data_IF_786522773537
#
_entry.id   IF_786522773537
#
_cell.length_a   1.000
_cell.length_b   1.000
_cell.length_c   1.000
_cell.angle_alpha   90.00
_cell.angle_beta   90.00
_cell.angle_gamma   90.00
#
_symmetry.space_group_name_H-M   'P 1'
#
loop_
_entity.id
_entity.type
_entity.pdbx_description
1 polymer ?
#
# COMPACT_ATOMS: atom_id res chain seq x y z
N UNK A 1 -9.27 -6.22 -13.52
CA UNK A 1 -8.40 -6.62 -14.28
C UNK A 1 -8.11 -8.34 -14.36
N UNK A 2 -8.41 -8.85 -14.50
CA UNK A 2 -7.73 -10.16 -14.43
C UNK A 2 -6.27 -10.29 -14.67
N UNK A 3 -5.47 -10.89 -13.73
CA UNK A 3 -4.05 -11.14 -14.25
C UNK A 3 -3.86 -12.31 -15.41
N UNK A 4 -4.75 -13.37 -15.06
CA UNK A 4 -4.94 -14.37 -15.88
C UNK A 4 -5.21 -14.34 -17.40
N UNK A 5 -6.34 -13.64 -17.55
CA UNK A 5 -7.02 -13.14 -19.45
C UNK A 5 -5.43 -12.18 -19.85
N UNK A 6 -4.78 -11.05 -19.55
CA UNK A 6 -3.66 -10.49 -19.59
C UNK A 6 -2.43 -11.58 -19.87
N UNK A 7 -2.52 -12.31 -19.16
CA UNK A 7 -1.69 -13.87 -19.76
C UNK A 7 -2.14 -14.20 -20.59
N UNK A 8 -3.22 -15.08 -20.47
CA UNK A 8 -3.74 -15.36 -22.42
C UNK A 8 -3.68 -14.15 -23.04
N UNK A 9 -3.92 -13.15 -23.66
CA UNK A 9 -3.73 -12.49 -24.14
C UNK A 9 -2.67 -12.14 -24.78
N UNK A 10 -1.32 -12.23 -23.95
CA UNK A 10 0.02 -12.27 -24.26
C UNK A 10 0.65 -13.25 -24.56
N UNK A 11 0.38 -14.69 -24.58
CA UNK A 11 0.33 -16.02 -24.65
C UNK A 11 -0.21 -15.99 -26.73
N UNK A 12 -0.86 -15.27 -26.73
CA UNK A 12 -1.28 -14.63 -28.25
C UNK A 12 -0.24 -13.86 -29.31
N UNK A 13 0.00 -13.26 -28.28
CA UNK A 13 1.29 -12.02 -28.92
C UNK A 13 2.92 -12.78 -29.04
N UNK A 14 3.20 -13.66 -28.67
CA UNK A 14 4.36 -13.95 -28.57
C UNK A 14 4.56 -15.35 -28.23
N UNK A 15 6.00 -15.47 -28.59
CA UNK A 15 6.65 -17.20 -28.57
C UNK A 15 6.76 -17.74 -26.93
N UNK A 16 6.59 -18.72 -26.88
CA UNK A 16 7.02 -19.40 -25.39
C UNK A 16 8.15 -18.58 -24.70
N UNK A 17 9.20 -18.67 -25.38
CA UNK A 17 10.45 -18.56 -24.99
C UNK A 17 10.58 -16.69 -24.85
N UNK A 18 9.71 -16.39 -26.01
CA UNK A 18 10.19 -14.47 -25.58
C UNK A 18 9.06 -14.25 -24.41
N UNK A 19 7.70 -15.37 -24.34
CA UNK A 19 6.83 -14.65 -23.04
C UNK A 19 7.50 -14.57 -21.65
N UNK A 20 8.10 -16.00 -21.87
CA UNK A 20 8.78 -16.67 -20.36
C UNK A 20 10.12 -15.41 -20.20
N UNK A 21 10.74 -14.54 -21.49
CA UNK A 21 11.90 -13.60 -20.99
C UNK A 21 11.11 -12.40 -20.17
N UNK A 22 10.01 -11.83 -21.04
CA UNK A 22 9.12 -10.72 -20.96
C UNK A 22 8.72 -10.97 -19.25
N UNK A 23 8.13 -11.90 -18.97
CA UNK A 23 7.76 -12.08 -17.82
C UNK A 23 8.98 -11.80 -16.41
N UNK A 24 9.99 -12.42 -17.03
CA UNK A 24 11.39 -12.59 -15.20
C UNK A 24 11.81 -11.25 -15.67
N UNK A 25 11.47 -10.43 -16.95
CA UNK A 25 12.03 -8.88 -17.02
C UNK A 25 11.26 -8.01 -16.18
N UNK A 26 10.08 -8.17 -15.80
CA UNK A 26 8.84 -7.48 -15.96
C UNK A 26 8.64 -7.58 -14.31
N UNK A 27 8.23 -6.71 -13.77
CA UNK A 27 8.34 -6.19 -12.17
C UNK A 27 6.54 -6.63 -11.79
N UNK A 28 6.48 -7.03 -10.92
CA UNK A 28 5.03 -7.16 -10.72
C UNK A 28 4.78 -6.32 -9.05
N UNK A 29 4.19 -5.30 -9.17
CA UNK A 29 4.04 -4.32 -8.21
C UNK A 29 2.71 -5.04 -7.64
N UNK A 30 2.81 -5.25 -5.85
CA UNK A 30 1.66 -5.28 -5.47
C UNK A 30 1.02 -4.41 -3.92
N UNK A 31 0.38 -4.09 -4.12
CA UNK A 31 -0.20 -3.06 -2.79
C UNK A 31 -1.37 -3.90 -2.24
N UNK A 32 -1.53 -4.36 -1.64
CA UNK A 32 -2.78 -4.80 -0.89
C UNK A 32 -3.02 -4.73 0.48
N UNK A 33 -4.22 -4.86 1.64
CA UNK A 33 -4.12 -4.75 2.85
C UNK A 33 -5.11 -4.00 3.40
N UNK A 34 -4.60 -2.54 2.48
CA UNK A 34 -6.05 -1.40 3.51
C UNK A 34 -7.28 -1.93 3.30
N UNK A 35 -7.89 -2.51 2.55
CA UNK A 35 -8.98 -2.04 2.05
C UNK A 35 -9.70 -3.48 3.19
N UNK A 36 -9.03 -4.74 3.75
CA UNK A 36 -8.63 -5.60 4.63
C UNK A 36 -9.00 -5.31 6.08
N UNK A 37 -8.68 -3.76 5.99
CA UNK A 37 -8.62 -3.77 7.23
C UNK A 37 -10.03 -2.25 7.28
N UNK A 38 -9.55 -1.77 6.37
CA UNK A 38 -10.56 -0.78 6.43
C UNK A 38 -11.83 -0.72 5.82
N UNK A 39 -12.21 -1.71 5.18
CA UNK A 39 -13.37 -1.84 4.45
C UNK A 39 -14.11 -3.52 4.69
N UNK A 40 -13.24 -3.97 6.12
CA UNK A 40 -13.72 -5.41 6.53
C UNK A 40 -13.03 -5.16 8.54
N UNK A 41 -12.30 -5.22 8.58
CA UNK A 41 -11.89 -5.71 9.64
C UNK A 41 -12.27 -4.24 10.93
N UNK A 42 -12.32 -3.31 10.37
CA UNK A 42 -12.75 -2.35 11.04
C UNK A 42 -14.15 -1.70 10.78
N UNK A 43 -15.00 -2.94 9.96
CA UNK A 43 -16.34 -2.07 9.85
C UNK A 43 -17.27 -3.38 10.82
N UNK A 44 -17.06 -3.46 11.97
CA UNK A 44 -17.79 -4.43 12.08
C UNK A 44 -19.22 -4.93 12.35
N UNK A 45 -19.90 -3.46 11.90
CA UNK A 45 -21.45 -3.56 11.58
C UNK A 45 -21.67 -4.09 10.74
N UNK A 46 -20.93 -4.38 10.02
CA UNK A 46 -20.94 -5.00 8.15
C UNK A 46 -20.36 -6.66 8.25
N UNK A 47 -19.08 -6.79 9.15
CA UNK A 47 -18.46 -8.02 9.07
C UNK A 47 -17.84 -8.47 10.36
N UNK A 48 -18.12 -9.57 10.41
CA UNK A 48 -17.70 -10.39 11.65
C UNK A 48 -16.37 -10.64 12.04
N UNK A 49 -15.46 -9.99 11.23
CA UNK A 49 -14.00 -10.47 11.15
C UNK A 49 -13.29 -9.85 12.64
N UNK A 50 -13.71 -8.34 12.79
CA UNK A 50 -12.48 -8.33 14.33
C UNK A 50 -13.18 -9.29 15.60
N UNK A 51 -14.62 -9.59 15.43
CA UNK A 51 -14.97 -10.77 16.56
C UNK A 51 -14.01 -12.09 16.60
N UNK A 52 -13.81 -12.51 15.27
CA UNK A 52 -13.37 -14.00 14.81
C UNK A 52 -11.63 -13.98 15.02
N UNK A 53 -10.79 -12.74 14.79
CA UNK A 53 -9.49 -12.53 15.08
C UNK A 53 -8.99 -11.76 15.55
N UNK A 54 -7.82 -12.08 16.12
CA UNK A 54 -7.10 -10.74 16.97
C UNK A 54 -6.54 -9.98 15.70
N UNK A 55 -6.10 -8.59 16.10
CA UNK A 55 -5.47 -7.99 15.07
C UNK A 55 -4.16 -8.79 14.34
N UNK A 56 -3.12 -9.52 15.46
CA UNK A 56 -2.11 -10.56 15.03
C UNK A 56 -2.87 -11.60 14.15
N UNK A 57 -3.52 -11.95 14.55
CA UNK A 57 -4.06 -13.32 13.49
C UNK A 57 -4.86 -13.00 12.11
N UNK A 58 -5.31 -11.85 12.19
CA UNK A 58 -5.93 -11.15 11.05
C UNK A 58 -4.45 -10.86 10.21
N UNK A 59 -4.06 -10.33 10.71
CA UNK A 59 -2.06 -10.27 9.98
C UNK A 59 -1.60 -11.43 9.38
N UNK A 60 -1.63 -12.42 10.02
CA UNK A 60 -0.85 -13.72 9.52
C UNK A 60 -1.83 -14.26 8.31
N UNK A 61 -3.42 -14.26 8.32
CA UNK A 61 -4.36 -14.49 7.73
C UNK A 61 -3.89 -14.01 5.98
N UNK A 62 -3.65 -12.33 6.46
CA UNK A 62 -3.39 -11.92 4.82
C UNK A 62 -2.35 -12.44 3.95
N UNK A 63 -1.30 -12.29 5.20
CA UNK A 63 0.03 -12.42 4.85
C UNK A 63 0.02 -14.24 4.30
N UNK A 64 -0.65 -14.99 4.41
CA UNK A 64 -0.53 -16.58 4.17
C UNK A 64 -1.48 -16.29 2.68
N UNK A 65 -2.68 -15.54 2.78
CA UNK A 65 -2.97 -15.07 1.65
C UNK A 65 -1.97 -14.62 0.40
N UNK A 66 -1.48 -13.60 0.63
CA UNK A 66 -0.43 -12.62 0.21
C UNK A 66 0.45 -13.26 -0.50
N UNK A 67 1.31 -14.34 0.34
CA UNK A 67 1.85 -15.34 0.16
C UNK A 67 1.63 -16.27 -1.44
N UNK A 68 0.75 -16.88 -1.20
CA UNK A 68 0.46 -17.97 -2.39
C UNK A 68 -0.17 -17.07 -3.44
N UNK A 69 -0.50 -15.25 -3.48
CA UNK A 69 -0.72 -14.93 -5.10
C UNK A 69 0.96 -14.19 -5.30
N UNK A 70 2.10 -14.15 -4.25
CA UNK A 70 3.50 -14.01 -4.67
C UNK A 70 3.56 -15.35 -5.81
N UNK A 71 3.39 -16.71 -5.19
CA UNK A 71 3.90 -17.95 -5.25
C UNK A 71 3.50 -18.00 -7.00
N UNK A 72 2.48 -17.69 -6.95
CA UNK A 72 0.93 -18.05 -8.50
C UNK A 72 1.83 -16.96 -9.16
N UNK A 73 2.21 -16.21 -9.20
CA UNK A 73 3.09 -15.01 -9.90
C UNK A 73 4.40 -15.63 -10.53
N UNK A 74 4.83 -16.20 -9.68
CA UNK A 74 6.25 -16.67 -9.85
C UNK A 74 6.40 -17.80 -10.23
N UNK A 75 4.99 -18.90 -10.10
CA UNK A 75 5.29 -20.10 -10.89
C UNK A 75 4.76 -19.99 -12.31
N UNK A 76 4.62 -18.79 -13.16
CA UNK A 76 4.15 -18.24 -14.17
C UNK A 76 4.88 -17.63 -14.92
N UNK A 77 6.46 -17.82 -14.14
CA UNK A 77 7.71 -16.82 -14.62
C UNK A 77 8.23 -15.58 -14.22
N UNK A 78 7.17 -14.48 -13.59
CA UNK A 78 7.51 -13.84 -12.91
C UNK A 78 8.87 -13.74 -11.91
N UNK A 79 9.82 -13.19 -11.95
CA UNK A 79 11.21 -12.78 -11.10
C UNK A 79 11.32 -11.61 -10.35
N UNK A 80 10.91 -10.41 -10.61
CA UNK A 80 11.01 -9.26 -9.60
C UNK A 80 9.39 -9.30 -9.45
N UNK A 81 9.81 -8.77 -7.86
CA UNK A 81 8.44 -8.26 -6.62
C UNK A 81 8.72 -6.87 -6.06
N UNK A 82 7.64 -6.19 -6.18
CA UNK A 82 7.54 -4.97 -5.56
C UNK A 82 6.42 -5.39 -4.59
N UNK A 83 6.52 -5.73 -3.30
CA UNK A 83 5.54 -5.39 -2.21
C UNK A 83 5.59 -4.17 -1.59
N UNK A 84 4.63 -3.54 -1.92
CA UNK A 84 4.31 -2.24 -0.98
C UNK A 84 3.41 -2.79 0.52
N UNK A 85 4.05 -1.98 1.55
CA UNK A 85 3.30 -2.23 2.82
C UNK A 85 2.22 -0.97 3.14
N UNK A 86 1.53 -1.56 4.01
CA UNK A 86 0.21 -0.85 4.39
C UNK A 86 0.45 0.57 4.43
N UNK A 87 0.10 1.80 4.58
CA UNK A 87 -0.14 3.06 5.03
C UNK A 87 -0.35 3.20 6.67
N UNK A 88 -0.03 4.59 7.04
CA UNK A 88 -0.95 4.31 8.63
C UNK A 88 -2.45 4.60 8.10
N UNK A 89 -3.02 3.81 8.17
CA UNK A 89 -4.65 3.73 8.12
C UNK A 89 -5.14 4.93 9.35
N UNK A 90 -4.69 4.73 10.70
CA UNK A 90 -4.91 5.54 11.66
C UNK A 90 -5.49 7.07 11.33
N UNK A 91 -4.56 7.44 10.32
CA UNK A 91 -3.96 8.70 10.18
C UNK A 91 -5.17 9.29 8.94
N UNK A 92 -5.71 8.39 8.11
CA UNK A 92 -6.47 9.06 7.04
C UNK A 92 -7.80 9.66 7.25
N UNK A 93 -8.27 10.19 6.81
CA UNK A 93 -9.14 11.14 7.02
C UNK A 93 -10.44 10.96 7.97
N UNK A 94 -10.63 9.87 6.82
CA UNK A 94 -11.88 8.80 7.12
C UNK A 94 -11.83 7.91 8.62
N UNK A 95 -10.68 7.31 9.55
CA UNK A 95 -10.70 7.17 10.39
C UNK A 95 -10.52 8.32 11.60
N UNK A 96 -10.20 9.32 11.29
CA UNK A 96 -9.86 10.85 12.04
C UNK A 96 -11.53 11.00 12.04
N UNK A 97 -12.16 10.61 11.01
CA UNK A 97 -13.39 11.62 11.29
C UNK A 97 -14.75 10.29 12.11
N UNK A 98 -13.93 9.41 12.54
CA UNK A 98 -14.73 8.51 13.59
C UNK A 98 -14.71 9.26 15.13
N UNK A 99 -14.03 9.85 15.46
CA UNK A 99 -13.76 10.52 16.54
C UNK A 99 -13.37 9.71 17.58
N UNK A 100 -12.71 8.50 16.96
CA UNK A 100 -11.80 7.92 18.33
C UNK A 100 -10.77 8.29 19.03
N UNK A 101 -10.40 9.15 18.16
CA UNK A 101 -9.40 10.29 18.61
C UNK A 101 -9.34 12.25 19.07
N UNK A 102 -8.29 12.25 20.02
CA UNK A 102 -8.56 13.86 20.11
C UNK A 102 -7.97 14.29 18.40
N UNK A 103 -8.96 15.56 18.62
CA UNK A 103 -8.57 15.75 17.07
C UNK A 103 -6.83 16.54 16.73
N UNK A 104 -6.53 16.50 15.84
CA UNK A 104 -5.25 16.22 15.10
C UNK A 104 -4.80 15.49 15.55
N UNK A 105 -4.94 14.61 15.78
CA UNK A 105 -4.83 13.12 16.30
C UNK A 105 -5.01 11.87 15.52
N UNK A 106 -4.04 10.93 14.87
CA UNK A 106 -4.30 9.84 14.54
C UNK A 106 -4.90 8.81 15.41
N UNK A 107 -5.51 7.78 14.65
CA UNK A 107 -6.37 6.81 15.46
C UNK A 107 -5.19 6.11 15.89
N UNK A 108 -4.58 5.65 16.93
CA UNK A 108 -3.46 4.79 17.29
C UNK A 108 -3.73 3.54 17.68
N UNK A 109 -4.49 2.93 17.74
CA UNK A 109 -5.01 1.55 18.23
C UNK A 109 -5.23 0.78 16.52
N UNK A 110 -5.13 1.80 15.50
CA UNK A 110 -5.44 1.15 14.09
C UNK A 110 -4.32 0.99 13.41
N UNK A 111 -3.19 2.74 13.64
CA UNK A 111 -2.06 2.14 13.32
C UNK A 111 -0.99 1.30 14.05
N UNK A 112 -1.32 0.67 15.66
CA UNK A 112 -0.89 -0.39 16.28
C UNK A 112 -0.75 -1.83 15.76
N UNK A 113 -2.61 -2.32 15.13
CA UNK A 113 -2.70 -3.63 14.42
C UNK A 113 -2.14 -3.63 13.42
N UNK A 114 -1.47 -2.56 12.67
CA UNK A 114 -0.75 -2.70 11.08
C UNK A 114 0.64 -3.53 10.69
N UNK A 115 0.91 -2.93 12.47
CA UNK A 115 2.77 -3.28 12.54
C UNK A 115 2.66 -4.78 12.06
N UNK A 116 2.07 -5.40 13.01
CA UNK A 116 2.25 -7.14 12.58
C UNK A 116 2.60 -7.44 11.15
N UNK A 117 1.71 -6.61 10.38
CA UNK A 117 1.21 -7.00 8.92
C UNK A 117 2.91 -6.34 7.89
N UNK A 118 2.99 -5.40 8.62
CA UNK A 118 4.21 -4.36 7.61
C UNK A 118 5.50 -5.46 8.34
N UNK A 119 5.78 -5.66 9.77
CA UNK A 119 6.55 -6.30 9.72
C UNK A 119 6.84 -7.68 9.48
N UNK A 120 5.58 -8.58 9.26
CA UNK A 120 5.54 -9.88 8.68
C UNK A 120 6.16 -9.76 6.93
N UNK A 121 5.28 -8.85 6.54
CA UNK A 121 5.39 -8.44 5.08
C UNK A 121 7.03 -8.41 4.49
N UNK A 122 7.51 -8.03 5.01
CA UNK A 122 9.12 -7.83 5.84
C UNK A 122 9.92 -8.76 5.36
N UNK A 123 8.92 -9.60 6.90
CA UNK A 123 9.84 -10.96 7.13
C UNK A 123 9.60 -11.67 6.35
N UNK A 124 8.75 -12.31 5.30
CA UNK A 124 7.95 -12.95 3.87
C UNK A 124 9.00 -12.27 3.40
N UNK A 125 9.34 -11.25 2.97
CA UNK A 125 10.57 -11.22 1.88
C UNK A 125 11.85 -11.38 2.07
N UNK A 126 11.80 -11.34 3.07
CA UNK A 126 13.63 -12.33 3.36
C UNK A 126 13.60 -13.91 3.31
N UNK A 127 12.23 -14.32 3.78
CA UNK A 127 12.10 -16.13 3.55
C UNK A 127 12.33 -15.86 2.18
N UNK A 128 11.42 -15.56 1.26
CA UNK A 128 10.69 -15.43 0.07
C UNK A 128 12.04 -15.56 -0.88
N UNK A 129 13.54 -14.65 -0.27
CA UNK A 129 14.75 -14.22 -1.13
C UNK A 129 15.67 -15.36 -1.25
N UNK A 130 15.40 -15.87 0.32
CA UNK A 130 15.79 -17.42 0.96
C UNK A 130 15.86 -18.46 0.06
N UNK A 131 14.72 -18.33 0.11
CA UNK A 131 13.98 -20.02 -1.18
C UNK A 131 13.64 -19.93 -2.05
N UNK A 132 14.13 -18.93 -3.05
CA UNK A 132 13.83 -18.48 -4.37
C UNK A 132 14.55 -18.06 -5.41
N UNK A 133 16.06 -18.81 -5.35
CA UNK A 133 17.34 -18.36 -5.87
C UNK A 133 16.70 -17.74 -7.20
N UNK A 134 17.19 -16.84 -7.92
CA UNK A 134 16.53 -16.60 -9.29
C UNK A 134 15.35 -15.68 -9.00
N UNK A 135 14.95 -15.28 -8.36
CA UNK A 135 13.89 -13.90 -8.20
C UNK A 135 14.16 -12.98 -7.20
N UNK A 136 13.77 -12.01 -7.08
CA UNK A 136 14.04 -10.92 -6.16
C UNK A 136 12.97 -10.09 -5.80
N UNK A 137 12.58 -10.21 -4.41
CA UNK A 137 11.44 -9.55 -3.71
C UNK A 137 12.21 -8.55 -3.32
N UNK A 138 11.29 -7.22 -3.28
CA UNK A 138 11.37 -5.76 -2.41
C UNK A 138 9.92 -5.77 -1.71
N UNK A 139 10.49 -5.12 -0.50
CA UNK A 139 9.35 -4.68 0.36
C UNK A 139 9.72 -3.13 0.61
N UNK A 140 8.33 -2.60 0.26
CA UNK A 140 8.22 -1.21 0.07
C UNK A 140 7.71 -0.68 1.98
N UNK A 141 8.68 0.23 2.51
CA UNK A 141 7.98 1.24 3.28
C UNK A 141 7.48 2.10 3.59
N UNK A 142 5.68 1.74 3.01
CA UNK A 142 4.73 2.77 2.39
C UNK A 142 4.42 3.22 3.63
N UNK A 143 4.47 2.77 5.36
CA UNK A 143 4.12 3.12 6.49
C UNK A 143 4.77 4.14 6.74
N UNK A 144 6.24 4.34 6.96
CA UNK A 144 7.29 4.99 7.37
C UNK A 144 7.68 5.87 6.51
N UNK A 145 7.13 5.93 4.83
CA UNK A 145 7.18 6.73 4.27
C UNK A 145 6.28 7.66 4.15
N UNK A 146 4.76 7.27 4.66
CA UNK A 146 3.87 8.11 4.65
C UNK A 146 4.20 8.54 5.90
N UNK A 147 4.08 8.38 7.15
CA UNK A 147 4.50 9.12 8.46
C UNK A 147 5.68 10.20 8.65
N UNK A 148 6.45 9.47 7.80
CA UNK A 148 7.89 10.95 7.68
C UNK A 148 7.37 12.33 7.07
N UNK A 149 6.48 12.05 5.88
CA UNK A 149 5.09 13.14 5.56
C UNK A 149 4.33 14.01 6.71
N UNK A 150 3.76 12.66 7.37
CA UNK A 150 2.79 13.50 8.37
C UNK A 150 3.45 14.19 9.48
N UNK A 151 4.75 13.88 9.74
CA UNK A 151 4.94 14.20 10.79
C UNK A 151 6.18 15.40 10.64
N UNK A 152 6.69 15.87 9.18
CA UNK A 152 7.96 16.83 8.56
C UNK A 152 6.43 17.36 7.22
N UNK A 153 5.50 18.03 7.34
CA UNK A 153 4.92 18.33 6.46
C UNK A 153 5.42 19.23 5.72
N UNK A 154 5.85 20.38 6.38
CA UNK A 154 6.54 21.73 5.63
C UNK A 154 7.46 21.38 4.75
N UNK A 155 8.46 20.39 4.96
CA UNK A 155 9.57 19.96 4.78
C UNK A 155 8.82 19.13 3.33
N UNK A 156 7.73 19.08 2.96
CA UNK A 156 7.54 18.67 1.57
C UNK A 156 6.61 19.35 0.95
N UNK A 157 5.91 20.68 1.40
CA UNK A 157 5.04 21.96 1.15
C UNK A 157 3.52 21.56 1.36
N UNK A 158 3.78 20.61 2.22
CA UNK A 158 1.91 20.34 2.79
C UNK A 158 1.70 21.26 3.76
N UNK A 159 0.67 21.67 4.31
CA UNK A 159 0.02 22.58 4.88
C UNK A 159 -1.24 22.00 6.03
N UNK A 160 -1.86 21.02 4.94
CA UNK A 160 -3.01 20.14 5.34
C UNK A 160 -3.04 18.66 5.53
N UNK A 161 -2.91 18.20 6.83
CA UNK A 161 -2.21 17.21 6.72
C UNK A 161 -3.53 15.50 7.43
N UNK A 162 -4.12 16.42 7.78
CA UNK A 162 -5.38 15.98 8.34
C UNK A 162 -7.47 15.96 8.37
N UNK A 163 -7.24 16.62 6.53
CA UNK A 163 -8.05 16.53 5.89
C UNK A 163 -8.30 16.34 4.39
N UNK A 164 -9.21 15.77 3.74
CA UNK A 164 -9.20 15.39 2.53
C UNK A 164 -9.27 16.41 2.00
N UNK A 165 -8.79 16.80 0.75
CA UNK A 165 -8.96 17.99 -0.28
C UNK A 165 -10.52 18.23 -0.91
N UNK A 166 -10.74 16.72 -1.47
CA UNK A 166 -12.13 17.24 -1.58
C UNK A 166 -12.79 15.89 -0.73
N UNK A 167 -14.47 16.16 -0.03
CA UNK A 167 -14.99 14.96 0.67
C UNK A 167 -16.25 16.27 1.58
N UNK A 168 -16.95 15.13 2.37
CA UNK A 168 -17.62 16.14 3.33
C UNK A 168 -17.50 15.41 4.84
N UNK A 169 -18.27 16.51 5.72
CA UNK A 169 -18.32 16.37 6.71
C UNK A 169 -16.46 16.48 8.09
N UNK A 170 -16.67 15.90 8.98
CA UNK A 170 -15.67 15.77 9.81
C UNK A 170 -14.23 15.44 8.87
N UNK A 171 -13.34 16.05 8.94
CA UNK A 171 -11.61 16.40 8.26
C UNK A 171 -11.82 15.85 6.86
N UNK A 172 -12.90 16.08 6.10
CA UNK A 172 -13.65 15.81 4.67
C UNK A 172 -13.72 14.48 4.85
N UNK A 173 -13.78 13.38 5.34
CA UNK A 173 -13.45 11.86 5.54
C UNK A 173 -15.15 10.90 5.86
N UNK A 174 -15.98 11.69 6.04
CA UNK A 174 -16.89 11.12 6.42
C UNK A 174 -18.10 10.97 5.22
N UNK A 175 -17.84 11.69 4.14
CA UNK A 175 -18.02 10.79 3.04
C UNK A 175 -16.48 11.25 1.97
N UNK A 176 -16.88 10.57 0.95
CA UNK A 176 -15.60 10.60 0.37
C UNK A 176 -15.82 11.72 -1.45
N UNK A 177 -14.83 12.51 -1.42
CA UNK A 177 -14.94 12.51 -2.85
C UNK A 177 -16.11 12.12 -3.59
N UNK A 178 -17.23 13.07 -3.85
CA UNK A 178 -18.47 12.46 -5.20
C UNK A 178 -18.22 13.71 -6.44
N UNK A 179 -18.70 12.60 -7.16
CA UNK A 179 -19.02 13.74 -8.66
C UNK A 179 -19.79 14.67 -8.70
N UNK A 180 -18.91 16.23 -9.03
CA UNK A 180 -19.01 17.42 -8.50
C UNK A 180 -18.93 17.68 -7.64
N UNK A 181 -18.52 17.36 -6.55
CA UNK A 181 -18.35 17.78 -5.31
C UNK A 181 -16.71 19.09 -5.80
N UNK A 182 -16.80 20.38 -5.26
CA UNK A 182 -15.79 21.36 -5.70
C UNK A 182 -14.11 20.69 -4.19
N UNK A 183 -13.55 20.56 -5.31
CA UNK A 183 -12.40 20.27 -4.43
C UNK A 183 -11.81 21.63 -3.85
N UNK A 184 -10.88 21.22 -3.24
CA UNK A 184 -9.85 22.31 -2.49
C UNK A 184 -8.95 23.21 -3.49
N UNK A 185 -8.04 24.54 -3.08
CA UNK A 185 -8.08 24.98 -4.42
C UNK A 185 -6.54 24.56 -4.53
N UNK A 186 -5.81 24.43 -3.69
CA UNK A 186 -4.28 23.84 -4.02
C UNK A 186 -3.84 22.51 -3.18
N UNK A 187 -4.09 21.40 -4.16
CA UNK A 187 -4.08 19.89 -3.93
C UNK A 187 -2.42 19.76 -3.80
N UNK A 188 -1.80 20.31 -4.17
CA UNK A 188 0.09 20.27 -3.73
C UNK A 188 -0.09 20.86 -2.09
N UNK A 189 -0.61 21.24 -1.87
CA UNK A 189 -0.72 21.70 -0.22
C UNK A 189 -1.54 20.37 0.83
N UNK A 190 -2.19 19.46 0.48
CA UNK A 190 -2.66 18.46 1.29
C UNK A 190 -2.04 17.28 0.97
N UNK A 191 -1.96 16.78 2.31
CA UNK A 191 -1.54 15.13 1.98
C UNK A 191 -2.68 14.29 1.35
N UNK A 192 -3.83 14.36 1.66
CA UNK A 192 -4.94 13.85 1.32
C UNK A 192 -5.86 14.31 0.51
N UNK A 193 -6.13 13.13 -0.55
CA UNK A 193 -7.04 13.89 -1.81
C UNK A 193 -8.20 13.62 -1.29
N UNK A 194 -9.19 12.55 -0.77
CA UNK A 194 -10.10 12.31 -0.23
C UNK A 194 -10.34 11.88 0.98
N UNK A 195 -11.33 10.54 1.87
CA UNK A 195 -11.67 10.27 2.56
C UNK A 195 -10.53 8.88 3.12
N UNK A 196 -9.79 8.66 1.54
CA UNK A 196 -8.65 7.32 1.85
C UNK A 196 -7.03 7.43 1.19
N UNK A 197 -7.48 8.38 0.26
CA UNK A 197 -6.44 8.61 -0.80
C UNK A 197 -5.76 9.75 -0.73
N UNK A 198 -4.32 9.73 -0.72
CA UNK A 198 -3.36 10.81 -0.82
C UNK A 198 -3.49 11.49 -2.65
N UNK A 199 -2.68 12.63 -2.10
CA UNK A 199 -2.89 13.52 -3.34
C UNK A 199 -2.04 13.18 -4.41
N UNK A 200 -2.41 13.54 -5.69
CA UNK A 200 -0.85 13.55 -6.77
C UNK A 200 0.87 14.07 -6.37
N UNK A 201 0.79 14.73 -5.45
CA UNK A 201 1.78 15.41 -4.68
C UNK A 201 2.57 14.34 -4.01
N UNK A 202 1.75 14.20 -2.86
CA UNK A 202 1.97 13.29 -2.31
C UNK A 202 2.78 11.45 -2.80
N UNK A 203 2.06 10.83 -3.82
CA UNK A 203 1.77 9.93 -4.61
C UNK A 203 3.69 10.10 -5.61
N UNK A 204 3.63 11.35 -5.43
CA UNK A 204 5.20 11.70 -6.35
C UNK A 204 6.29 11.83 -5.84
N UNK A 205 6.00 11.91 -4.75
CA UNK A 205 7.38 11.78 -3.33
C UNK A 205 7.29 10.18 -3.20
N UNK A 206 6.29 9.10 -3.05
CA UNK A 206 6.15 7.60 -2.40
C UNK A 206 6.88 7.18 -3.56
N UNK A 207 6.40 7.74 -5.04
CA UNK A 207 7.33 6.77 -6.25
C UNK A 207 8.62 7.57 -6.20
N UNK A 208 9.31 8.35 -5.95
CA UNK A 208 10.31 8.85 -6.16
C UNK A 208 11.37 8.33 -4.85
N UNK A 209 10.65 7.56 -3.42
CA UNK A 209 11.45 7.31 -2.73
C UNK A 209 11.20 5.64 -3.11
N UNK A 210 10.51 4.94 -3.37
CA UNK A 210 10.02 3.46 -4.21
C UNK A 210 11.70 3.82 -5.12
N UNK A 211 11.47 4.77 -6.01
CA UNK A 211 12.63 4.34 -7.13
C UNK A 211 14.34 4.08 -6.27
N UNK A 212 14.37 5.24 -6.05
CA UNK A 212 16.16 5.73 -5.46
C UNK A 212 15.96 6.01 -3.95
N UNK A 213 15.26 5.77 -2.98
CA UNK A 213 15.01 5.85 -1.49
C UNK A 213 16.32 5.07 -0.83
N UNK A 214 16.22 5.62 1.00
CA UNK A 214 17.13 4.82 1.46
C UNK A 214 16.89 3.64 1.19
N UNK A 215 17.25 2.22 1.92
CA UNK A 215 17.22 1.38 2.76
C UNK A 215 16.30 0.95 4.17
N UNK A 216 15.69 2.67 4.65
CA UNK A 216 14.41 3.02 4.96
C UNK A 216 13.25 2.78 4.32
N UNK A 217 13.24 2.79 3.29
CA UNK A 217 12.15 3.15 2.35
C UNK A 217 11.87 1.77 1.53
N UNK A 218 12.89 0.90 1.41
CA UNK A 218 13.21 -0.10 0.50
C UNK A 218 14.11 -1.25 0.87
N UNK A 219 13.75 -2.76 0.98
CA UNK A 219 14.51 -3.56 1.37
C UNK A 219 14.62 -5.16 0.69
N UNK A 220 15.38 -5.76 0.46
CA UNK A 220 16.54 -5.08 0.51
C UNK A 220 17.30 -4.28 -0.54
N UNK A 221 16.51 -4.23 -1.47
CA UNK A 221 17.46 -2.71 -2.60
C UNK A 221 15.91 -2.16 -2.88
N UNK A 222 16.12 -1.09 -3.94
CA UNK A 222 15.14 0.19 -4.33
C UNK A 222 14.45 -0.55 -5.64
N UNK A 223 14.06 0.57 -6.37
CA UNK A 223 13.27 -0.47 -7.76
C UNK A 223 14.04 -0.18 -9.11
N UNK A 224 14.93 1.19 -8.40
CA UNK A 224 15.83 1.40 -9.50
C UNK A 224 17.31 -0.15 -9.83
N UNK A 225 17.54 -0.04 -8.26
CA UNK A 225 18.27 -1.44 -8.19
C UNK A 225 17.78 -3.02 -8.83
N UNK A 226 16.54 -2.84 -8.40
CA UNK A 226 15.55 -4.01 -9.32
C UNK A 226 15.58 -4.18 -10.48
N UNK A 227 15.39 -3.07 -11.61
CA UNK A 227 15.28 -2.87 -13.00
C UNK A 227 16.65 -3.17 -13.67
N UNK A 228 17.89 -3.26 -12.40
CA UNK A 228 19.27 -3.39 -13.02
C UNK A 228 19.72 -4.97 -13.42
N UNK A 229 18.95 -6.11 -12.49
CA UNK A 229 18.64 -7.02 -12.30
C UNK A 229 18.05 -7.82 -13.49
#
# INVERSE_FOLDING_TARGET
>A
MNFEKSLEELRGMMSAANLSQHLARSIAFLSFGSNDYINNYLLPSLYTTSAAYSPSDFAYLLLNHYARQILALHAVGMRKFFLAGVGPLGCIPNQRATGQAPAGRCVDSVNQMLGSFNQGLRSMVAQLNANHPGAVFVWGNTYGAVGDILNNPAAYGFTVVDAGCCGLGRNQGQVTCLPYAVPCANRSQYVFWDAFHTTEAVNSILARRAVAGPPSDCYPINLQQLVLI
#
